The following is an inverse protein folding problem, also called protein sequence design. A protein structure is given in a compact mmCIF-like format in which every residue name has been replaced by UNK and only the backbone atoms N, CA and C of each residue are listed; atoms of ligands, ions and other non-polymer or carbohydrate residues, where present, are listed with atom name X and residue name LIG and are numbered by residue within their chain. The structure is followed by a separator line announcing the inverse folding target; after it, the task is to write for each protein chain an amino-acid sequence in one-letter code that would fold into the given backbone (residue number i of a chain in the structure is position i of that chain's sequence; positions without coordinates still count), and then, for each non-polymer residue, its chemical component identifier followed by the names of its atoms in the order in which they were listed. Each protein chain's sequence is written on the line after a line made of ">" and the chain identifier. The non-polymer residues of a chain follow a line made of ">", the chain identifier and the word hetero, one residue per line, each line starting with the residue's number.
data_IF_833588053104
#
_entry.id   IF_833588053104
#
_cell.length_a   1.000
_cell.length_b   1.000
_cell.length_c   1.000
_cell.angle_alpha   90.00
_cell.angle_beta   90.00
_cell.angle_gamma   90.00
#
_symmetry.space_group_name_H-M   'P 1'
#
loop_
_entity.id
_entity.type
_entity.pdbx_description
1 polymer ?
#
# COMPACT_ATOMS: atom_id res chain seq x y z
N UNK A 1 0.91 -30.24 5.93
CA UNK A 1 -0.35 -30.02 6.65
C UNK A 1 -1.13 -29.35 6.25
N UNK A 2 -2.34 -29.48 6.40
CA UNK A 2 -3.86 -28.12 6.38
C UNK A 2 -4.20 -28.17 7.67
N UNK A 3 -4.92 -26.89 8.13
CA UNK A 3 -5.52 -26.25 8.52
C UNK A 3 -6.52 -25.31 8.43
N UNK A 4 -6.91 -25.56 9.38
CA UNK A 4 -8.83 -24.35 9.11
C UNK A 4 -9.27 -23.88 9.92
N UNK A 5 -9.89 -22.59 9.68
CA UNK A 5 -10.38 -21.91 10.30
C UNK A 5 -11.71 -21.76 10.43
N UNK A 6 -12.40 -21.58 11.60
CA UNK A 6 -14.41 -21.07 11.17
C UNK A 6 -14.52 -19.84 11.90
N UNK A 7 -15.39 -19.06 11.80
CA UNK A 7 -15.58 -17.44 11.66
C UNK A 7 -16.64 -16.93 10.57
N UNK A 8 -16.77 -15.90 11.01
CA UNK A 8 -17.48 -15.40 9.70
C UNK A 8 -16.08 -15.01 8.79
N UNK A 9 -16.52 -15.32 7.48
CA UNK A 9 -15.52 -14.45 6.53
C UNK A 9 -16.06 -13.77 5.16
N UNK A 10 -15.13 -12.66 5.03
CA UNK A 10 -15.13 -11.39 4.30
C UNK A 10 -14.08 -11.98 3.00
N UNK A 11 -14.46 -11.74 1.96
CA UNK A 11 -13.57 -11.96 0.49
C UNK A 11 -14.19 -11.39 -0.24
N UNK A 12 -13.76 -11.82 -1.36
CA UNK A 12 -14.10 -10.65 -2.91
C UNK A 12 -14.31 -12.20 -3.73
N UNK A 13 -15.50 -11.97 -5.33
CA UNK A 13 -15.35 -12.41 -6.14
C UNK A 13 -14.39 -11.61 -7.08
N UNK A 14 -14.59 -12.46 -8.08
CA UNK A 14 -13.88 -12.24 -9.75
C UNK A 14 -14.40 -10.85 -9.99
N UNK A 15 -15.14 -10.09 -9.63
CA UNK A 15 -16.18 -8.70 -10.22
C UNK A 15 -15.31 -7.60 -9.15
N UNK A 16 -14.74 -8.39 -7.81
CA UNK A 16 -14.60 -7.12 -6.45
C UNK A 16 -15.43 -6.96 -5.93
N UNK A 17 -16.82 -8.12 -6.05
CA UNK A 17 -18.09 -8.07 -4.77
C UNK A 17 -17.39 -8.46 -3.64
N UNK A 18 -18.05 -8.17 -2.62
CA UNK A 18 -17.98 -8.39 -1.35
C UNK A 18 -18.87 -9.56 -1.40
N UNK A 19 -18.15 -10.68 -1.24
CA UNK A 19 -18.76 -12.39 -0.56
C UNK A 19 -18.42 -12.28 1.11
N UNK A 20 -19.84 -12.44 1.94
CA UNK A 20 -19.91 -12.87 3.31
C UNK A 20 -20.78 -14.01 3.34
N UNK A 21 -19.66 -14.88 4.28
CA UNK A 21 -20.00 -16.14 5.35
C UNK A 21 -20.25 -15.94 6.47
N UNK A 22 -21.36 -15.58 7.16
CA UNK A 22 -21.76 -15.66 8.77
C UNK A 22 -21.22 -16.63 9.65
N UNK A 23 -21.40 -18.17 8.90
CA UNK A 23 -20.20 -18.97 9.73
C UNK A 23 -19.54 -19.67 8.37
N UNK A 24 -18.75 -19.35 8.48
CA UNK A 24 -17.34 -19.56 7.44
C UNK A 24 -16.33 -20.49 7.36
N UNK A 25 -15.57 -21.26 6.63
CA UNK A 25 -14.47 -22.17 7.14
C UNK A 25 -13.36 -22.03 5.93
N UNK A 26 -12.23 -21.37 6.29
CA UNK A 26 -10.74 -21.01 5.58
C UNK A 26 -10.38 -22.36 5.94
N UNK A 27 -9.69 -22.94 4.64
CA UNK A 27 -9.18 -23.83 4.60
C UNK A 27 -7.83 -23.31 4.38
N UNK A 28 -6.16 -23.84 4.45
CA UNK A 28 -5.31 -23.55 3.95
C UNK A 28 -4.17 -24.83 3.90
N UNK A 29 -3.36 -24.76 3.35
CA UNK A 29 -1.90 -25.56 3.17
C UNK A 29 -0.64 -24.96 3.05
N UNK A 30 0.03 -25.98 3.40
CA UNK A 30 1.51 -25.20 3.05
C UNK A 30 2.18 -25.67 1.71
N UNK A 31 2.44 -25.34 0.80
CA UNK A 31 2.97 -25.83 -0.71
C UNK A 31 4.73 -26.28 -0.35
N UNK A 32 5.08 -26.93 -1.10
CA UNK A 32 6.84 -27.25 -1.30
C UNK A 32 7.51 -26.20 -0.76
N UNK A 33 7.18 -24.80 -1.16
CA UNK A 33 8.07 -23.78 -0.48
C UNK A 33 7.93 -23.02 0.41
N UNK A 34 7.07 -23.60 1.48
CA UNK A 34 6.58 -23.63 2.61
C UNK A 34 5.64 -22.25 2.97
N UNK A 35 5.35 -21.89 1.53
CA UNK A 35 4.06 -21.12 1.68
C UNK A 35 2.57 -21.50 2.15
N UNK A 36 1.87 -21.04 3.17
CA UNK A 36 0.78 -20.83 3.23
C UNK A 36 -0.27 -20.50 2.25
N UNK A 37 -0.88 -21.24 1.56
CA UNK A 37 -1.91 -20.92 0.12
C UNK A 37 -3.63 -21.46 1.18
N UNK A 38 -4.10 -20.75 0.41
CA UNK A 38 -5.93 -20.83 0.95
C UNK A 38 -5.81 -22.29 -0.46
N UNK A 39 -6.36 -23.31 0.39
CA UNK A 39 -7.40 -24.52 -0.10
C UNK A 39 -8.95 -24.20 -0.73
N UNK A 40 -9.47 -23.56 0.30
CA UNK A 40 -10.74 -23.25 0.06
C UNK A 40 -11.36 -22.09 1.44
N UNK A 41 -12.35 -21.14 0.75
CA UNK A 41 -12.95 -20.31 1.61
C UNK A 41 -14.33 -20.53 1.29
N UNK A 42 -15.67 -20.70 2.16
CA UNK A 42 -16.87 -20.23 1.64
C UNK A 42 -17.31 -20.78 3.15
N UNK A 43 -18.94 -21.33 3.16
CA UNK A 43 -19.54 -21.70 4.05
C UNK A 43 -18.91 -23.11 4.94
N UNK A 44 -18.99 -23.05 5.47
CA UNK A 44 -19.01 -23.97 6.69
C UNK A 44 -20.05 -25.16 6.90
N UNK A 45 -21.26 -25.14 6.55
CA UNK A 45 -21.79 -26.10 5.89
C UNK A 45 -21.41 -26.97 5.12
N UNK A 46 -21.09 -25.86 4.16
CA UNK A 46 -21.00 -26.76 2.54
C UNK A 46 -19.30 -27.28 3.25
N UNK A 47 -17.97 -26.79 3.34
CA UNK A 47 -17.06 -27.25 3.54
C UNK A 47 -16.47 -27.67 4.60
N UNK A 48 -17.40 -28.24 5.56
CA UNK A 48 -16.76 -29.33 6.92
C UNK A 48 -16.64 -30.68 6.40
N UNK A 49 -18.29 -31.14 5.78
CA UNK A 49 -17.84 -32.12 4.92
C UNK A 49 -16.84 -32.92 4.35
N UNK A 50 -16.35 -31.66 3.69
CA UNK A 50 -15.17 -31.99 2.42
C UNK A 50 -13.61 -32.32 3.29
N UNK A 51 -14.02 -31.95 4.55
CA UNK A 51 -12.56 -31.61 5.00
C UNK A 51 -12.70 -32.13 7.04
N UNK A 52 -13.13 -32.45 6.78
CA UNK A 52 -14.02 -33.32 8.63
C UNK A 52 -12.45 -33.75 9.11
N UNK A 53 -11.32 -34.33 8.80
CA UNK A 53 -10.09 -34.77 9.07
C UNK A 53 -9.58 -33.48 9.15
N UNK A 54 -9.58 -32.19 8.94
CA UNK A 54 -8.80 -31.12 9.14
C UNK A 54 -8.72 -30.53 10.67
N UNK A 55 -8.00 -30.16 11.02
CA UNK A 55 -7.82 -29.59 12.75
C UNK A 55 -8.35 -28.01 12.29
N UNK A 56 -9.42 -27.71 13.12
CA UNK A 56 -10.16 -26.61 13.21
C UNK A 56 -10.34 -25.98 13.99
N UNK A 57 -9.48 -24.51 14.30
CA UNK A 57 -9.52 -23.36 14.67
C UNK A 57 -10.91 -22.63 14.97
N UNK A 58 -11.86 -22.52 16.07
CA UNK A 58 -13.30 -22.33 15.81
C UNK A 58 -12.73 -20.62 16.64
N UNK A 59 -13.26 -19.50 16.34
CA UNK A 59 -13.30 -18.01 16.17
C UNK A 59 -14.80 -17.54 16.17
N UNK A 60 -15.48 -17.75 17.25
CA UNK A 60 -16.83 -17.09 17.61
C UNK A 60 -16.53 -15.88 18.09
N UNK A 61 -17.61 -15.37 16.93
CA UNK A 61 -17.75 -14.07 16.71
C UNK A 61 -16.79 -13.05 16.46
N UNK A 62 -15.60 -13.64 15.46
CA UNK A 62 -14.75 -13.32 14.48
C UNK A 62 -14.90 -13.02 13.15
N UNK A 63 -14.39 -11.93 12.98
CA UNK A 63 -14.45 -12.00 10.90
C UNK A 63 -13.15 -11.98 10.32
N UNK A 64 -12.75 -13.54 9.81
CA UNK A 64 -11.49 -13.39 9.00
C UNK A 64 -11.59 -12.82 7.77
N UNK A 65 -10.75 -11.81 7.69
CA UNK A 65 -10.38 -11.16 6.19
C UNK A 65 -9.32 -11.08 5.19
N UNK A 66 -9.29 -10.78 4.56
CA UNK A 66 -8.02 -10.71 3.55
C UNK A 66 -6.77 -9.95 4.52
N UNK A 67 -5.60 -10.00 4.44
CA UNK A 67 -4.28 -9.25 4.75
C UNK A 67 -4.52 -7.76 4.15
N UNK A 68 -4.76 -6.60 4.73
CA UNK A 68 -4.20 -5.74 4.32
C UNK A 68 -3.39 -5.22 3.09
N UNK A 69 -3.36 -4.48 2.37
CA UNK A 69 -2.23 -3.95 0.86
C UNK A 69 -2.28 -3.00 1.61
N UNK A 70 -0.83 -2.67 1.67
CA UNK A 70 -0.56 -0.73 1.62
C UNK A 70 0.17 -0.25 0.46
N UNK A 71 -0.37 0.43 -0.55
CA UNK A 71 -0.02 0.60 -1.62
C UNK A 71 1.45 1.43 -1.39
N UNK A 72 1.65 2.24 -0.82
CA UNK A 72 2.48 2.74 -0.34
C UNK A 72 2.87 3.79 0.91
N UNK A 73 4.51 3.73 1.71
CA UNK A 73 4.46 3.80 2.74
C UNK A 73 6.47 3.92 2.74
N UNK A 74 6.38 4.60 3.60
CA UNK A 74 7.98 5.00 4.20
C UNK A 74 8.17 4.74 5.43
N UNK A 75 9.18 3.70 5.59
CA UNK A 75 9.62 3.37 6.51
C UNK A 75 10.61 3.94 7.86
N UNK A 76 11.28 4.88 6.75
CA UNK A 76 12.33 5.90 7.45
C UNK A 76 12.09 6.83 7.95
N UNK A 77 10.12 7.10 8.11
CA UNK A 77 9.49 8.35 8.49
C UNK A 77 8.95 7.98 9.94
N UNK A 78 8.72 6.47 10.39
CA UNK A 78 8.42 6.43 11.25
C UNK A 78 8.24 7.47 12.44
N UNK A 79 9.49 8.04 13.08
CA UNK A 79 10.15 9.43 13.87
C UNK A 79 9.60 10.78 13.61
N UNK A 80 9.06 10.59 12.36
CA UNK A 80 7.99 11.90 12.20
C UNK A 80 6.90 11.94 11.87
N UNK A 81 6.07 11.25 12.19
CA UNK A 81 4.23 10.68 12.19
C UNK A 81 3.94 12.37 13.29
N UNK A 82 3.15 12.33 12.67
CA UNK A 82 2.80 13.69 13.69
C UNK A 82 3.22 14.75 13.41
N UNK A 83 4.43 15.01 13.15
CA UNK A 83 5.09 16.24 13.03
C UNK A 83 4.24 17.63 12.51
N UNK A 84 4.20 18.91 12.96
CA UNK A 84 3.32 20.00 12.22
C UNK A 84 4.51 20.21 11.13
N UNK A 85 3.31 20.31 10.14
CA UNK A 85 3.35 20.57 8.77
C UNK A 85 2.93 22.02 8.32
N UNK A 86 3.06 23.11 7.59
CA UNK A 86 2.85 24.21 7.05
C UNK A 86 3.03 24.02 5.53
N UNK A 87 2.90 22.69 5.22
CA UNK A 87 3.07 22.13 3.43
C UNK A 87 4.07 21.38 3.27
N UNK A 88 4.22 20.59 1.96
CA UNK A 88 4.52 19.46 1.79
C UNK A 88 5.97 19.92 1.92
N UNK A 89 6.71 20.79 1.35
CA UNK A 89 8.12 21.18 1.10
C UNK A 89 9.06 21.28 2.55
N UNK A 90 8.30 22.58 2.59
CA UNK A 90 9.07 22.66 4.34
C UNK A 90 8.74 21.69 5.54
N UNK A 91 8.11 20.68 4.88
CA UNK A 91 8.04 19.57 5.85
C UNK A 91 8.91 18.15 5.84
N UNK A 92 9.29 18.21 4.48
CA UNK A 92 10.32 17.54 3.84
C UNK A 92 11.68 18.32 4.27
N UNK A 93 11.97 19.19 4.07
CA UNK A 93 13.56 19.95 5.06
C UNK A 93 13.59 19.56 6.00
N UNK A 94 12.09 20.01 7.41
CA UNK A 94 12.42 20.43 8.62
C UNK A 94 12.54 18.82 9.12
N UNK A 95 11.62 18.01 8.66
CA UNK A 95 11.67 16.66 9.48
C UNK A 95 11.92 15.14 8.54
N UNK A 96 11.89 14.97 7.46
CA UNK A 96 11.74 14.21 6.75
C UNK A 96 13.08 13.88 6.28
N UNK A 97 14.05 14.84 5.45
CA UNK A 97 15.06 14.77 5.35
C UNK A 97 16.74 14.28 6.24
N UNK A 98 16.19 15.21 7.26
CA UNK A 98 17.03 15.21 8.45
C UNK A 98 17.07 13.59 9.06
N UNK A 99 15.67 13.05 8.82
CA UNK A 99 15.75 11.55 9.52
C UNK A 99 15.97 10.83 8.74
N UNK A 100 15.79 10.90 7.19
CA UNK A 100 16.47 10.07 6.08
C UNK A 100 17.81 9.60 6.47
N UNK A 101 18.21 10.94 6.40
CA UNK A 101 20.10 11.20 6.52
C UNK A 101 20.63 10.35 7.48
N UNK A 102 19.76 9.65 8.75
CA UNK A 102 20.45 8.73 9.64
C UNK A 102 20.28 7.70 9.37
N UNK A 103 19.50 6.92 8.34
CA UNK A 103 19.53 5.89 7.57
C UNK A 103 21.17 5.47 6.96
N UNK A 104 22.18 6.10 6.66
CA UNK A 104 23.36 6.13 6.81
C UNK A 104 24.00 4.65 7.77
N UNK A 105 23.43 4.85 8.80
CA UNK A 105 23.74 3.92 10.19
C UNK A 105 23.50 2.40 9.45
N UNK A 106 23.36 1.58 9.51
CA UNK A 106 22.93 0.30 9.39
C UNK A 106 22.37 -0.18 10.77
N UNK A 107 22.94 0.45 11.76
CA UNK A 107 22.22 -0.04 13.00
C UNK A 107 21.19 0.63 13.26
N UNK A 108 20.81 1.60 13.10
CA UNK A 108 19.40 2.88 12.62
C UNK A 108 18.92 2.01 12.12
N UNK A 109 19.23 1.84 10.67
CA UNK A 109 17.82 1.22 9.77
C UNK A 109 17.52 -0.14 10.28
N UNK A 110 18.41 -1.08 10.69
CA UNK A 110 18.07 -2.26 11.32
C UNK A 110 16.93 -2.31 12.56
N UNK A 111 17.01 -1.02 13.25
CA UNK A 111 16.10 -0.75 14.36
C UNK A 111 14.89 -0.45 14.06
N UNK A 112 14.84 0.62 13.11
CA UNK A 112 13.80 1.10 12.85
C UNK A 112 12.75 0.37 11.47
N UNK A 113 13.29 -0.66 10.97
CA UNK A 113 12.78 -2.25 9.78
C UNK A 113 12.33 -3.33 11.17
N UNK A 114 13.25 -3.25 12.13
CA UNK A 114 12.34 -3.82 12.95
C UNK A 114 10.80 -3.45 13.43
N UNK A 115 10.82 -2.29 14.05
CA UNK A 115 9.87 -1.56 14.09
C UNK A 115 8.31 -1.10 13.32
N UNK A 116 9.23 -1.20 12.51
CA UNK A 116 7.63 -0.70 11.15
C UNK A 116 7.47 -2.17 10.61
N UNK A 117 8.50 -3.57 10.94
CA UNK A 117 7.33 -4.64 9.80
C UNK A 117 6.95 -5.30 11.51
N UNK A 118 6.90 -4.94 12.51
CA UNK A 118 5.80 -5.01 13.97
C UNK A 118 4.64 -4.26 13.88
N UNK A 119 4.78 -2.96 13.48
CA UNK A 119 3.56 -2.02 13.04
C UNK A 119 2.82 -2.55 12.05
N UNK A 120 3.46 -2.83 10.74
CA UNK A 120 2.75 -3.84 10.01
C UNK A 120 1.44 -5.09 10.52
N UNK A 121 2.71 -5.91 11.01
CA UNK A 121 1.74 -6.68 11.60
C UNK A 121 0.43 -6.33 12.46
N UNK A 122 0.96 -5.56 13.51
CA UNK A 122 -0.03 -5.01 14.53
C UNK A 122 -1.35 -4.50 13.69
N UNK A 123 -1.08 -3.61 12.19
CA UNK A 123 -2.10 -3.42 12.20
C UNK A 123 -2.74 -3.67 11.30
N UNK A 124 -2.86 -5.31 10.56
CA UNK A 124 -3.05 -6.25 9.71
C UNK A 124 -2.02 -6.00 8.23
N UNK A 125 -1.61 -5.58 8.02
CA UNK A 125 -0.90 -5.23 6.86
C UNK A 125 0.21 -6.07 6.62
N UNK A 126 0.43 -6.95 5.64
CA UNK A 126 0.73 -8.42 5.38
C UNK A 126 1.64 -8.29 4.08
N UNK A 127 1.04 -7.38 3.01
CA UNK A 127 2.01 -6.63 2.06
C UNK A 127 1.72 -5.21 1.90
N UNK A 128 3.20 -4.55 1.16
CA UNK A 128 3.44 -2.86 1.02
C UNK A 128 4.59 -2.39 -0.01
N UNK A 129 3.81 -1.52 -0.52
CA UNK A 129 4.73 -1.02 -1.25
C UNK A 129 5.61 -0.02 -0.35
N UNK A 130 7.16 0.23 -0.27
CA UNK A 130 7.77 0.75 0.57
C UNK A 130 8.74 1.59 0.87
N UNK A 131 8.64 2.53 0.52
CA UNK A 131 10.19 3.45 -0.02
C UNK A 131 11.13 3.34 1.42
N UNK A 132 12.27 3.08 1.07
CA UNK A 132 13.48 3.08 1.62
C UNK A 132 14.21 4.56 1.55
N UNK A 133 15.20 4.74 1.74
CA UNK A 133 16.36 5.92 1.88
C UNK A 133 16.90 6.34 0.47
N UNK A 134 17.93 6.60 0.24
CA UNK A 134 19.20 6.68 -0.45
C UNK A 134 20.22 5.72 -0.42
N UNK A 135 20.55 5.49 1.16
CA UNK A 135 21.33 4.69 1.37
C UNK A 135 21.10 3.02 0.71
N UNK A 136 21.56 2.37 0.09
CA UNK A 136 21.98 0.98 0.30
C UNK A 136 21.71 0.22 1.18
N UNK A 137 21.87 0.35 2.54
CA UNK A 137 21.85 -0.43 3.79
C UNK A 137 20.35 -0.17 4.39
N UNK A 138 19.55 0.98 3.73
CA UNK A 138 18.53 0.96 4.60
C UNK A 138 17.43 -0.35 3.84
N UNK A 139 17.42 -0.69 2.38
CA UNK A 139 17.04 -1.69 1.63
C UNK A 139 17.69 -3.03 2.10
N UNK A 140 18.68 -3.07 2.88
CA UNK A 140 19.33 -4.50 3.08
C UNK A 140 18.57 -4.63 4.31
N UNK A 141 18.68 -3.36 5.28
CA UNK A 141 18.15 -3.53 6.28
C UNK A 141 16.59 -3.97 6.60
N UNK A 142 15.64 -3.41 5.35
CA UNK A 142 14.34 -3.79 5.66
C UNK A 142 13.99 -5.31 5.05
N UNK A 143 14.77 -5.45 3.81
CA UNK A 143 14.29 -7.02 3.08
C UNK A 143 14.72 -8.29 4.13
N UNK A 144 15.96 -7.70 4.76
CA UNK A 144 16.34 -9.07 6.16
C UNK A 144 15.24 -9.34 6.73
N UNK A 145 14.49 -8.00 7.48
CA UNK A 145 14.17 -8.31 8.90
C UNK A 145 12.34 -8.67 7.85
N UNK A 146 11.97 -8.18 6.81
CA UNK A 146 10.77 -8.92 5.84
C UNK A 146 10.93 -10.48 5.66
N UNK A 147 12.03 -10.49 5.05
CA UNK A 147 12.50 -12.12 5.22
C UNK A 147 12.03 -13.16 6.31
N UNK A 148 13.07 -12.67 7.38
CA UNK A 148 13.00 -13.00 8.64
C UNK A 148 11.20 -13.24 9.24
N UNK A 149 10.39 -12.52 8.73
CA UNK A 149 9.02 -12.85 9.47
C UNK A 149 8.36 -13.05 8.25
N UNK A 150 8.71 -13.28 6.86
CA UNK A 150 7.56 -13.87 5.86
C UNK A 150 6.94 -12.75 5.65
N UNK A 151 7.12 -11.58 5.05
CA UNK A 151 6.16 -10.25 4.66
C UNK A 151 6.54 -10.38 3.43
N UNK A 152 5.07 -9.57 2.67
CA UNK A 152 5.88 -9.39 1.60
C UNK A 152 5.49 -7.66 1.09
N UNK A 153 6.70 -8.15 1.02
CA UNK A 153 7.06 -6.26 0.65
C UNK A 153 7.69 -6.03 -0.82
N UNK A 154 7.71 -5.19 -1.29
CA UNK A 154 8.47 -4.52 -2.70
C UNK A 154 8.71 -3.17 -1.91
N UNK A 155 9.92 -3.20 -2.31
CA UNK A 155 10.72 -1.73 -2.02
C UNK A 155 11.92 -1.64 -2.60
N UNK A 156 12.18 -0.33 -2.71
CA UNK A 156 13.81 -0.05 -3.17
C UNK A 156 14.32 1.04 -2.93
N UNK A 157 15.55 1.13 -3.16
CA UNK A 157 16.38 2.99 -2.74
C UNK A 157 15.82 3.91 -3.41
N UNK A 158 16.01 4.46 -2.94
CA UNK A 158 15.40 5.95 -2.73
C UNK A 158 16.61 7.12 -4.29
N UNK A 159 15.91 6.75 -5.32
CA UNK A 159 16.57 8.22 -6.09
C UNK A 159 16.52 9.42 -6.43
N UNK A 160 17.50 10.35 -5.90
CA UNK A 160 17.34 11.39 -5.80
C UNK A 160 18.78 12.23 -6.03
N UNK A 161 19.55 12.58 -6.64
CA UNK A 161 20.29 13.47 -7.26
C UNK A 161 20.90 14.74 -7.68
N UNK A 162 19.36 15.41 -7.79
CA UNK A 162 19.53 17.01 -7.02
C UNK A 162 18.21 17.49 -6.08
N UNK A 163 18.49 18.91 -5.72
CA UNK A 163 17.89 19.32 -4.90
C UNK A 163 17.17 19.02 -3.52
N UNK A 164 18.61 17.92 -3.07
CA UNK A 164 18.27 17.02 -1.60
C UNK A 164 19.41 17.77 -0.80
N UNK A 165 19.00 17.55 0.47
CA UNK A 165 20.08 17.64 0.91
C UNK A 165 21.54 16.34 1.10
N UNK A 166 22.54 16.66 1.46
CA UNK A 166 23.84 16.12 1.02
C UNK A 166 23.69 14.73 1.89
N UNK A 167 22.91 14.58 3.13
CA UNK A 167 23.04 13.77 3.65
C UNK A 167 22.04 12.10 2.67
N UNK A 168 21.16 12.65 1.88
CA UNK A 168 20.78 11.75 1.08
C UNK A 168 20.39 12.13 -0.44
N UNK A 169 21.43 13.16 -0.83
CA UNK A 169 21.65 12.95 -1.93
C UNK A 169 22.27 12.05 -2.78
N UNK A 170 22.05 11.55 -3.98
CA UNK A 170 22.73 10.73 -4.57
C UNK A 170 23.58 11.38 -5.45
N UNK A 171 24.75 10.37 -6.09
CA UNK A 171 25.42 10.93 -7.04
C UNK A 171 24.91 9.89 -8.62
N UNK A 172 24.59 10.09 -9.57
CA UNK A 172 23.77 9.29 -10.87
C UNK A 172 24.48 8.69 -11.06
N UNK A 173 25.50 7.94 -11.21
CA UNK A 173 25.93 7.09 -12.01
C UNK A 173 26.42 5.62 -10.83
N UNK A 174 26.55 5.66 -9.67
CA UNK A 174 26.60 5.31 -8.70
C UNK A 174 25.48 4.80 -8.19
N UNK A 175 23.92 5.31 -8.52
CA UNK A 175 22.60 5.55 -7.53
C UNK A 175 22.60 4.99 -8.33
N UNK A 176 22.63 4.16 -9.78
CA UNK A 176 22.10 2.92 -10.92
C UNK A 176 22.76 2.18 -10.20
N UNK A 177 23.98 2.00 -10.45
CA UNK A 177 24.53 1.12 -9.94
C UNK A 177 24.18 -0.12 -8.99
N UNK A 178 24.06 0.63 -7.81
CA UNK A 178 23.87 0.58 -6.52
C UNK A 178 22.49 -0.05 -6.47
N UNK A 179 21.50 0.04 -7.57
CA UNK A 179 20.18 -0.13 -7.50
C UNK A 179 19.83 -1.38 -8.21
N UNK A 180 20.39 -1.73 -9.50
CA UNK A 180 20.94 -2.96 -10.20
C UNK A 180 21.44 -3.71 -9.65
N UNK A 181 22.10 -3.73 -8.54
CA UNK A 181 23.01 -4.78 -7.58
C UNK A 181 21.88 -4.83 -6.37
N UNK A 182 21.08 -3.87 -6.04
CA UNK A 182 19.84 -4.45 -4.80
C UNK A 182 18.79 -5.45 -5.50
N UNK A 183 18.79 -4.97 -6.93
CA UNK A 183 17.75 -5.92 -7.66
C UNK A 183 17.92 -7.29 -8.13
N UNK A 184 19.31 -7.18 -8.23
CA UNK A 184 19.77 -8.74 -8.37
C UNK A 184 20.07 -9.70 -6.86
N UNK A 185 20.30 -8.18 -5.61
CA UNK A 185 20.37 -9.36 -4.43
C UNK A 185 18.63 -9.30 -4.00
N UNK A 186 17.93 -8.85 -4.02
CA UNK A 186 16.47 -9.44 -3.52
C UNK A 186 15.67 -9.62 -4.56
N UNK A 187 15.09 -9.14 -5.34
CA UNK A 187 14.20 -9.40 -6.27
C UNK A 187 13.48 -10.91 -6.26
N UNK A 188 12.90 -11.36 -6.26
CA UNK A 188 12.36 -12.75 -5.92
C UNK A 188 12.80 -13.62 -5.38
N UNK A 189 13.34 -13.06 -3.64
CA UNK A 189 14.07 -13.45 -2.92
C UNK A 189 12.60 -14.20 -1.99
N UNK A 190 11.84 -15.29 -2.00
CA UNK A 190 10.77 -15.41 -1.56
C UNK A 190 10.02 -14.82 -1.44
N UNK A 191 9.33 -13.79 -0.65
CA UNK A 191 7.84 -13.13 -1.53
C UNK A 191 8.76 -11.79 -1.55
N UNK A 192 9.99 -10.87 -1.38
CA UNK A 192 10.44 -10.23 -1.91
C UNK A 192 10.28 -9.72 -3.17
N UNK A 193 9.88 -8.17 -3.76
CA UNK A 193 10.05 -7.62 -5.27
C UNK A 193 11.12 -6.02 -4.66
N UNK A 194 11.49 -5.86 -6.02
CA UNK A 194 12.32 -4.90 -5.72
C UNK A 194 11.04 -3.51 -6.90
N UNK A 195 11.37 -2.18 -6.43
CA UNK A 195 10.94 -1.78 -7.24
C UNK A 195 11.93 -0.40 -7.01
N UNK A 196 11.81 0.06 -8.47
CA UNK A 196 12.92 1.68 -8.78
C UNK A 196 12.42 2.44 -8.69
N UNK A 197 13.00 2.94 -7.52
CA UNK A 197 12.05 4.29 -6.85
C UNK A 197 12.82 5.79 -7.01
N UNK A 198 12.95 6.40 -7.81
CA UNK A 198 12.53 7.60 -8.47
C UNK A 198 11.80 8.49 -6.88
N UNK A 199 12.79 8.86 -6.33
CA UNK A 199 11.42 10.10 -5.41
C UNK A 199 10.49 10.41 -5.47
N UNK A 200 11.04 11.52 -6.29
CA UNK A 200 9.75 12.34 -7.41
C UNK A 200 10.46 13.37 -8.50
N UNK A 201 10.30 13.93 -9.65
CA UNK A 201 10.46 14.20 -10.53
C UNK A 201 11.56 15.56 -10.22
N UNK A 202 11.47 16.53 -9.42
CA UNK A 202 12.24 17.71 -9.35
C UNK A 202 13.55 16.95 -8.47
N UNK A 203 13.36 15.94 -7.56
CA UNK A 203 14.77 15.70 -7.02
C UNK A 203 15.43 14.53 -8.01
N UNK A 204 15.36 14.14 -9.08
CA UNK A 204 16.14 13.51 -10.38
C UNK A 204 16.44 14.23 -11.32
N UNK A 205 17.49 14.31 -12.00
CA UNK A 205 17.84 14.96 -13.01
C UNK A 205 17.31 14.29 -14.08
N UNK A 206 17.09 14.39 -15.37
CA UNK A 206 16.70 13.80 -16.79
C UNK A 206 18.02 12.42 -16.98
N UNK A 207 18.94 12.67 -16.58
CA UNK A 207 19.95 11.51 -16.69
C UNK A 207 19.69 10.30 -15.43
N UNK A 208 19.44 10.65 -14.07
CA UNK A 208 19.01 9.76 -13.58
C UNK A 208 17.76 8.74 -13.88
N UNK A 209 16.53 10.03 -14.54
CA UNK A 209 15.27 9.51 -14.77
C UNK A 209 15.53 8.56 -15.96
N UNK A 210 16.68 8.49 -16.79
CA UNK A 210 16.48 8.00 -17.63
C UNK A 210 17.14 6.71 -17.95
N UNK A 211 18.18 6.70 -16.88
CA UNK A 211 18.79 5.54 -16.62
C UNK A 211 17.83 4.49 -15.70
N UNK A 212 17.54 5.02 -14.67
CA UNK A 212 15.73 4.59 -14.26
C UNK A 212 15.26 3.81 -15.15
N UNK A 213 14.70 4.14 -16.41
CA UNK A 213 14.17 3.76 -17.01
C UNK A 213 14.60 2.86 -17.99
N UNK A 214 16.32 2.83 -18.16
CA UNK A 214 17.13 1.18 -19.03
C UNK A 214 16.61 0.30 -18.19
N UNK A 215 16.96 0.61 -16.85
CA UNK A 215 16.96 0.01 -15.67
C UNK A 215 15.88 -0.99 -15.53
N UNK A 216 14.80 -0.10 -15.52
CA UNK A 216 13.38 -0.56 -15.70
C UNK A 216 13.21 -1.41 -17.03
N UNK A 217 13.18 -1.62 -18.09
CA UNK A 217 13.09 -2.14 -19.25
C UNK A 217 14.35 -3.16 -19.39
N UNK A 218 15.28 -3.35 -18.97
CA UNK A 218 16.52 -4.59 -18.45
C UNK A 218 15.99 -5.57 -17.44
N UNK A 219 14.86 -4.94 -16.34
CA UNK A 219 14.35 -5.90 -15.55
C UNK A 219 12.72 -5.59 -15.39
N UNK A 220 12.22 -6.23 -16.18
CA UNK A 220 10.62 -5.97 -16.75
C UNK A 220 9.47 -6.42 -15.59
N UNK A 221 10.40 -7.70 -14.64
CA UNK A 221 9.50 -8.09 -13.70
C UNK A 221 10.10 -7.01 -12.37
N UNK A 222 10.66 -6.19 -12.38
CA UNK A 222 10.70 -5.33 -11.11
C UNK A 222 9.68 -4.12 -11.12
N UNK A 223 9.07 -3.70 -10.12
CA UNK A 223 8.11 -2.73 -10.00
C UNK A 223 8.58 -1.01 -10.66
N UNK A 224 8.15 -0.38 -10.32
CA UNK A 224 8.41 1.13 -10.36
C UNK A 224 7.86 1.76 -9.11
N UNK A 225 7.98 2.96 -8.44
CA UNK A 225 7.48 3.91 -7.55
C UNK A 225 7.81 5.01 -7.48
N UNK A 226 6.82 6.14 -7.43
CA UNK A 226 7.49 7.75 -7.47
C UNK A 226 6.04 8.27 -6.91
N UNK A 227 6.36 9.45 -5.86
CA UNK A 227 5.09 10.28 -6.26
C UNK A 227 4.90 11.35 -7.43
N UNK A 228 3.83 11.85 -7.58
CA UNK A 228 3.26 12.45 -8.93
C UNK A 228 1.71 13.34 -8.19
N UNK A 229 2.04 14.57 -8.93
CA UNK A 229 1.03 15.68 -8.63
C UNK A 229 0.02 15.20 -7.49
N UNK A 230 1.11 15.75 -6.16
CA UNK A 230 0.42 15.89 -4.78
C UNK A 230 0.22 17.52 -4.36
N UNK A 231 0.81 18.24 -5.14
CA UNK A 231 0.81 19.16 -4.80
C UNK A 231 1.13 20.86 -5.65
N UNK A 232 0.54 21.49 -5.11
CA UNK A 232 0.54 22.46 -6.54
C UNK A 232 2.06 23.42 -6.55
N UNK A 233 2.84 23.62 -5.37
CA UNK A 233 3.83 24.45 -5.44
C UNK A 233 5.13 22.92 -6.20
N UNK A 234 4.92 21.51 -5.72
CA UNK A 234 5.56 20.78 -6.44
C UNK A 234 5.60 20.58 -7.88
N UNK A 235 3.86 21.10 -8.56
CA UNK A 235 3.54 20.84 -9.74
C UNK A 235 4.54 21.94 -10.83
N UNK A 236 4.45 23.23 -9.92
CA UNK A 236 5.00 23.97 -10.60
C UNK A 236 6.26 24.12 -10.78
N UNK A 237 7.12 23.69 -9.40
CA UNK A 237 8.38 23.30 -9.61
C UNK A 237 8.90 22.19 -10.46
N UNK A 238 8.01 21.02 -10.79
CA UNK A 238 8.60 20.06 -12.05
C UNK A 238 8.17 20.77 -13.69
N UNK A 239 7.41 21.88 -13.30
CA UNK A 239 6.89 22.22 -14.77
C UNK A 239 8.19 22.81 -15.21
N UNK A 240 8.91 23.76 -14.24
CA UNK A 240 9.92 24.61 -14.40
C UNK A 240 11.06 24.06 -14.35
N UNK A 241 11.50 22.32 -13.87
CA UNK A 241 12.44 21.45 -14.21
C UNK A 241 12.54 21.10 -15.63
N UNK A 242 11.21 20.86 -15.81
CA UNK A 242 10.82 20.02 -17.06
C UNK A 242 9.82 20.51 -17.89
N UNK A 243 10.19 21.34 -18.45
CA UNK A 243 9.28 22.82 -19.43
C UNK A 243 8.78 21.87 -20.82
N UNK A 244 9.23 20.84 -21.49
CA UNK A 244 9.06 20.07 -22.47
C UNK A 244 8.06 19.32 -22.49
N UNK A 245 7.89 18.51 -20.97
CA UNK A 245 6.94 17.44 -20.75
C UNK A 245 5.39 18.26 -20.47
N UNK A 246 4.60 17.80 -21.24
CA UNK A 246 3.00 17.56 -21.60
C UNK A 246 2.38 17.99 -20.03
N UNK A 247 2.96 17.06 -19.02
CA UNK A 247 1.96 16.81 -17.76
C UNK A 247 3.27 16.46 -17.03
N UNK A 248 2.91 16.52 -15.89
CA UNK A 248 4.18 16.00 -14.79
C UNK A 248 4.11 14.51 -15.10
N UNK A 249 2.88 14.11 -15.01
CA UNK A 249 3.01 12.66 -15.23
C UNK A 249 3.58 12.20 -16.17
N UNK A 250 3.53 12.92 -17.05
CA UNK A 250 4.54 12.75 -18.46
C UNK A 250 5.92 12.87 -18.91
N UNK A 251 6.26 13.70 -17.63
CA UNK A 251 7.81 13.65 -17.28
C UNK A 251 8.36 12.17 -16.96
N UNK A 252 7.31 11.11 -16.21
CA UNK A 252 7.95 9.55 -16.05
C UNK A 252 7.71 8.95 -17.24
N UNK A 253 6.32 9.30 -18.19
CA UNK A 253 6.39 8.62 -19.27
C UNK A 253 7.14 8.58 -20.52
N UNK A 254 8.00 9.68 -20.69
CA UNK A 254 9.21 10.29 -21.55
C UNK A 254 10.26 9.71 -21.34
N UNK A 255 10.53 9.21 -19.47
CA UNK A 255 11.82 8.45 -19.18
C UNK A 255 11.41 6.78 -19.28
N UNK A 256 10.17 6.37 -19.97
CA UNK A 256 9.86 4.68 -19.68
C UNK A 256 9.88 4.27 -18.63
N UNK A 257 9.23 5.31 -17.90
CA UNK A 257 8.74 4.62 -15.80
C UNK A 257 7.53 4.56 -16.26
N UNK A 258 6.50 4.37 -16.69
CA UNK A 258 5.22 4.30 -16.96
C UNK A 258 4.74 2.61 -17.66
N UNK A 259 4.70 1.88 -16.97
CA UNK A 259 4.05 0.24 -17.34
C UNK A 259 3.39 0.20 -16.20
N UNK A 260 2.71 -1.42 -16.66
CA UNK A 260 2.02 -2.80 -15.53
C UNK A 260 3.36 -2.52 -14.63
N UNK A 261 3.36 -2.48 -13.31
CA UNK A 261 4.00 -2.48 -12.05
C UNK A 261 4.65 -0.98 -11.62
N UNK A 262 4.10 -0.02 -12.45
CA UNK A 262 4.28 1.47 -11.87
C UNK A 262 3.27 2.16 -11.28
N UNK A 263 4.03 2.52 -10.01
CA UNK A 263 2.95 3.06 -8.91
C UNK A 263 3.25 4.34 -8.64
N UNK A 264 2.22 5.43 -8.40
CA UNK A 264 2.55 6.83 -8.27
C UNK A 264 1.66 7.36 -7.31
N UNK A 265 2.53 7.30 -6.31
CA UNK A 265 1.46 8.22 -5.12
C UNK A 265 1.08 9.28 -5.02
N UNK A 266 -0.24 9.72 -4.94
CA UNK A 266 -1.32 10.56 -4.80
C UNK A 266 -2.13 10.98 -5.98
N UNK A 267 -1.24 11.22 -6.67
CA UNK A 267 -2.16 12.01 -8.07
C UNK A 267 -3.09 12.43 -7.75
N UNK A 268 -3.46 13.68 -7.30
CA UNK A 268 -4.08 14.64 -6.61
C UNK A 268 -4.68 15.59 -8.13
N UNK A 269 -3.98 16.23 -8.22
CA UNK A 269 -4.16 17.17 -9.74
C UNK A 269 -3.79 16.61 -10.81
N UNK A 270 -4.61 15.27 -11.05
CA UNK A 270 -4.40 14.85 -12.52
C UNK A 270 -5.57 15.47 -13.38
N UNK A 271 -5.34 15.38 -14.68
CA UNK A 271 -6.81 15.81 -15.57
C UNK A 271 -6.61 14.07 -16.34
N UNK A 272 -8.26 14.47 -16.89
CA UNK A 272 -8.82 13.46 -17.51
C UNK A 272 -7.41 12.63 -18.60
N UNK A 273 -7.18 13.41 -19.24
CA UNK A 273 -5.87 12.94 -19.82
C UNK A 273 -4.47 12.22 -19.47
N UNK A 274 -4.32 12.36 -17.79
CA UNK A 274 -3.61 11.84 -16.72
C UNK A 274 -3.95 10.51 -16.65
N UNK A 275 -5.63 10.36 -15.92
CA UNK A 275 -5.73 8.77 -15.91
C UNK A 275 -6.06 8.86 -17.35
N UNK A 276 -6.29 8.53 -18.41
CA UNK A 276 -6.07 8.02 -19.91
C UNK A 276 -4.73 7.26 -19.82
N UNK A 277 -3.94 8.37 -19.52
CA UNK A 277 -2.17 7.71 -19.63
C UNK A 277 -2.00 6.41 -18.65
N UNK A 278 -2.05 6.56 -17.41
CA UNK A 278 -2.60 5.97 -16.15
C UNK A 278 -3.07 4.53 -16.45
N UNK A 279 -4.84 4.64 -17.20
CA UNK A 279 -5.09 3.37 -17.77
C UNK A 279 -4.49 2.75 -18.76
N UNK A 280 -3.91 3.48 -19.78
CA UNK A 280 -3.21 3.43 -21.39
C UNK A 280 -1.94 1.97 -21.14
N UNK A 281 -1.27 2.99 -20.23
CA UNK A 281 0.00 2.36 -19.28
C UNK A 281 0.08 0.73 -18.54
N UNK A 282 -1.29 1.17 -18.35
CA UNK A 282 -1.52 -0.37 -16.79
C UNK A 282 -0.50 0.48 -15.54
N UNK A 283 -0.46 1.67 -15.79
CA UNK A 283 0.21 2.23 -14.23
C UNK A 283 -0.65 2.54 -12.89
N UNK A 284 -0.66 1.86 -12.02
CA UNK A 284 -1.29 2.40 -10.50
C UNK A 284 -1.31 3.59 -9.92
N UNK A 285 -2.76 3.92 -9.51
CA UNK A 285 -2.50 5.31 -8.02
C UNK A 285 -2.23 4.52 -6.57
N UNK A 286 -1.55 4.78 -5.70
CA UNK A 286 -1.30 4.77 -4.29
C UNK A 286 -2.65 5.74 -4.07
N UNK A 287 -3.61 5.62 -3.27
CA UNK A 287 -4.09 6.91 -3.06
C UNK A 287 -3.64 7.00 -1.46
N UNK A 288 -3.33 8.23 -0.96
CA UNK A 288 -2.75 8.42 0.21
C UNK A 288 -3.49 9.36 1.33
N UNK A 289 -4.92 9.34 1.60
CA UNK A 289 -5.77 10.28 1.73
C UNK A 289 -6.12 11.05 3.32
N UNK A 290 -4.99 10.10 4.20
CA UNK A 290 -4.63 10.49 5.06
C UNK A 290 -3.43 11.42 5.28
N UNK A 291 -2.12 11.73 4.67
CA UNK A 291 -1.74 12.30 4.09
C UNK A 291 -1.88 13.55 3.39
N UNK A 292 -2.46 13.21 2.30
CA UNK A 292 -3.12 14.66 1.62
C UNK A 292 -3.91 15.43 1.97
N UNK A 293 -4.46 15.16 3.51
CA UNK A 293 -5.62 16.25 3.74
C UNK A 293 -4.36 16.72 5.23
N UNK A 294 -3.27 16.11 6.13
CA UNK A 294 -2.33 16.40 6.70
C UNK A 294 -1.37 17.73 6.60
N UNK A 295 -0.88 16.79 4.90
CA UNK A 295 -0.42 17.98 4.74
C UNK A 295 -0.67 18.93 3.89
N UNK A 296 -1.88 19.03 3.63
CA UNK A 296 -2.90 20.63 3.08
C UNK A 296 -2.60 20.14 1.44
N UNK A 297 -2.57 18.79 1.26
CA UNK A 297 -1.93 19.01 -0.80
C UNK A 297 -3.64 18.36 -1.12
N UNK A 298 -4.29 17.99 -0.98
CA UNK A 298 -5.88 18.04 -1.54
C UNK A 298 -6.54 16.81 -1.09
N UNK A 299 -7.62 16.74 -2.21
CA UNK A 299 -8.47 15.35 -2.19
C UNK A 299 -8.23 14.80 -3.21
N UNK A 300 -8.12 13.58 -3.45
CA UNK A 300 -8.05 12.82 -4.44
C UNK A 300 -9.87 12.70 -5.63
N UNK A 301 -9.66 12.80 -6.54
CA UNK A 301 -10.93 12.86 -7.43
C UNK A 301 -11.39 11.65 -7.68
N UNK A 302 -11.88 10.90 -7.14
CA UNK A 302 -12.55 9.42 -6.89
C UNK A 302 -13.42 9.34 -8.18
N UNK A 303 -14.27 10.66 -7.77
CA UNK A 303 -15.18 10.30 -9.61
C UNK A 303 -14.60 10.88 -10.72
N UNK A 304 -13.42 11.41 -11.07
CA UNK A 304 -12.82 11.47 -11.80
C UNK A 304 -12.16 10.26 -12.30
N UNK A 305 -11.90 9.06 -11.14
CA UNK A 305 -11.05 8.11 -11.40
C UNK A 305 -12.51 6.84 -11.82
N UNK A 306 -13.25 7.55 -11.36
CA UNK A 306 -14.74 6.33 -12.03
C UNK A 306 -14.94 6.59 -13.51
N UNK A 307 -14.98 8.08 -13.65
CA UNK A 307 -15.44 8.37 -14.96
C UNK A 307 -14.02 7.86 -15.96
N UNK A 308 -12.90 8.09 -16.00
CA UNK A 308 -12.06 8.03 -16.59
C UNK A 308 -10.96 6.47 -15.81
N UNK A 309 -11.65 4.95 -15.91
CA UNK A 309 -11.06 4.14 -14.91
C UNK A 309 -9.48 3.76 -15.27
N UNK A 310 -8.88 3.61 -14.06
CA UNK A 310 -7.36 3.04 -13.90
C UNK A 310 -7.37 2.57 -12.90
N UNK A 311 -5.99 1.58 -12.65
CA UNK A 311 -5.68 0.78 -11.47
C UNK A 311 -5.42 1.99 -10.57
N UNK A 312 -6.12 1.77 -8.93
CA UNK A 312 -5.87 2.25 -8.08
C UNK A 312 -6.19 1.65 -6.75
N UNK A 313 -5.74 1.74 -5.22
CA UNK A 313 -5.85 1.28 -4.09
C UNK A 313 -5.50 2.17 -3.11
N UNK A 314 -5.65 1.81 -1.49
CA UNK A 314 -5.48 2.61 -0.93
C UNK A 314 -3.73 2.44 -0.14
N UNK A 315 -3.12 3.42 0.64
CA UNK A 315 -2.16 3.90 1.02
C UNK A 315 -2.04 4.60 2.33
N UNK A 316 -1.26 4.42 3.47
CA UNK A 316 -0.93 5.06 4.34
C UNK A 316 -0.52 5.94 4.87
N UNK A 317 0.92 6.10 3.66
CA UNK A 317 1.71 7.19 3.34
C UNK A 317 2.98 7.64 4.53
N UNK A 318 2.52 6.83 6.04
CA UNK A 318 3.45 6.95 6.66
C UNK A 318 5.25 7.22 6.65
N UNK A 319 5.28 8.61 6.49
CA UNK A 319 4.77 9.60 7.66
C UNK A 319 4.50 10.64 7.07
N UNK A 320 4.17 11.41 6.14
CA UNK A 320 3.06 12.03 6.19
C UNK A 320 1.69 11.86 6.07
N UNK A 321 1.79 10.26 5.77
CA UNK A 321 0.61 10.04 6.45
C UNK A 321 0.37 9.75 8.26
N UNK A 322 -0.83 9.76 8.85
CA UNK A 322 -0.81 10.11 10.15
C UNK A 322 -1.05 8.64 10.75
N UNK A 323 -1.14 7.41 10.12
CA UNK A 323 -1.68 5.98 10.51
C UNK A 323 -1.34 4.41 9.92
N UNK A 324 -0.38 4.25 10.46
CA UNK A 324 -0.28 2.49 10.29
C UNK A 324 -1.87 2.21 9.73
N UNK A 325 -3.07 2.38 10.31
CA UNK A 325 -4.39 1.69 10.67
C UNK A 325 -5.03 1.71 9.02
N UNK A 326 -5.37 0.42 8.72
CA UNK A 326 -6.14 0.48 7.02
C UNK A 326 -7.76 1.49 7.49
N UNK A 327 -7.99 1.01 9.07
CA UNK A 327 -9.20 1.73 9.59
C UNK A 327 -9.06 3.50 8.98
N UNK A 328 -8.34 4.04 9.65
CA UNK A 328 -7.98 5.09 9.01
C UNK A 328 -7.96 5.50 8.01
N UNK A 329 -7.20 5.10 7.18
CA UNK A 329 -6.89 5.39 5.73
C UNK A 329 -8.56 4.98 5.09
N UNK A 330 -9.16 4.10 5.48
CA UNK A 330 -10.66 3.81 4.59
C UNK A 330 -11.18 4.90 5.28
N UNK A 331 -11.34 5.75 6.13
CA UNK A 331 -12.13 6.68 6.92
C UNK A 331 -11.61 7.74 6.49
N UNK A 332 -10.55 8.06 5.93
CA UNK A 332 -10.15 9.16 5.57
C UNK A 332 -10.13 9.34 3.88
N UNK A 333 -10.52 8.14 3.67
CA UNK A 333 -10.93 8.26 1.99
C UNK A 333 -11.98 8.20 1.99
N UNK A 334 -12.87 7.66 2.29
CA UNK A 334 -14.68 8.08 2.88
C UNK A 334 -14.94 9.71 2.63
N UNK A 335 -14.18 9.96 3.93
CA UNK A 335 -14.36 11.68 4.12
C UNK A 335 -13.89 12.33 2.77
N UNK A 336 -13.26 11.90 1.96
CA UNK A 336 -12.12 12.89 0.97
C UNK A 336 -13.38 12.38 0.14
N UNK A 337 -13.67 11.98 -0.79
CA UNK A 337 -14.77 11.00 -1.74
C UNK A 337 -16.15 12.32 -1.08
N UNK A 338 -16.51 12.37 0.10
CA UNK A 338 -17.61 13.26 0.58
C UNK A 338 -17.61 14.57 0.57
N UNK A 339 -16.62 14.97 1.01
CA UNK A 339 -16.19 16.44 1.09
C UNK A 339 -16.22 17.28 -0.24
N UNK A 340 -15.26 16.65 -0.89
CA UNK A 340 -15.23 17.08 -2.58
C UNK A 340 -16.88 17.69 -3.44
N UNK A 341 -17.91 16.97 -2.55
CA UNK A 341 -19.44 17.11 -3.13
C UNK A 341 -19.85 18.95 -2.41
N UNK A 342 -18.99 19.25 -0.98
CA UNK A 342 -19.60 20.12 -0.29
C UNK A 342 -19.34 21.42 -0.40
N UNK A 343 -18.47 22.09 -2.05
CA UNK A 343 -17.87 23.42 -2.38
C UNK A 343 -19.33 24.15 -2.58
N UNK A 344 -19.08 25.43 -3.16
CA UNK A 344 -19.92 26.60 -3.48
C UNK A 344 -19.88 26.22 -5.03
N UNK A 345 -18.91 25.83 -5.66
CA UNK A 345 -18.88 24.61 -7.19
C UNK A 345 -18.68 23.59 -6.95
N UNK A 346 -20.25 22.21 -7.00
CA UNK A 346 -20.19 21.26 -6.60
C UNK A 346 -19.34 20.47 -7.62
N UNK A 347 -18.05 20.55 -7.24
CA UNK A 347 -17.01 18.86 -7.83
C UNK A 347 -18.17 17.71 -7.32
N UNK A 348 -17.76 17.06 -8.54
CA UNK A 348 -18.31 15.45 -8.17
C UNK A 348 -18.22 14.55 -7.00
N UNK A 349 -18.46 14.81 -5.87
CA UNK A 349 -17.81 14.03 -4.81
C UNK A 349 -18.82 12.99 -4.92
N UNK A 350 -17.82 11.80 -4.44
CA UNK A 350 -18.97 10.26 -4.65
C UNK A 350 -18.83 9.66 -2.93
N UNK A 351 -19.68 8.72 -2.55
CA UNK A 351 -19.92 8.01 -1.42
C UNK A 351 -19.53 6.42 -1.83
N UNK A 352 -17.76 6.60 -1.39
CA UNK A 352 -17.48 5.27 -1.37
C UNK A 352 -18.28 4.38 -0.64
N UNK A 353 -18.89 2.79 -1.41
CA UNK A 353 -19.45 1.81 0.14
C UNK A 353 -18.52 1.61 0.81
N UNK A 354 -18.94 0.64 1.69
CA UNK A 354 -17.97 -0.16 2.98
C UNK A 354 -17.39 -1.02 2.33
N UNK A 355 -18.02 -2.00 1.13
CA UNK A 355 -17.27 -2.90 0.51
C UNK A 355 -16.01 -2.61 -0.39
N UNK A 356 -16.16 -1.42 -1.00
CA UNK A 356 -15.62 -0.75 -1.94
C UNK A 356 -14.37 -0.10 -0.94
N UNK A 357 -14.30 0.71 -0.06
CA UNK A 357 -13.38 1.06 0.48
C UNK A 357 -12.42 -0.35 1.41
N UNK A 358 -12.92 -1.65 1.39
CA UNK A 358 -12.47 -2.67 1.82
C UNK A 358 -11.34 -3.04 0.55
N UNK A 359 -12.59 -3.50 -0.52
CA UNK A 359 -11.56 -4.23 -1.54
C UNK A 359 -10.37 -2.69 -1.80
N UNK A 360 -10.38 -1.73 -1.75
CA UNK A 360 -9.68 -0.64 -2.24
C UNK A 360 -7.88 -0.97 -1.62
N UNK A 361 -8.30 -1.39 -0.45
CA UNK A 361 -7.52 -1.73 0.99
C UNK A 361 -6.59 -3.00 1.06
N UNK A 362 -7.50 -3.96 -0.35
CA UNK A 362 -7.38 -5.63 0.14
C UNK A 362 -7.42 -6.44 -1.40
N UNK A 363 -8.11 -6.63 -2.30
CA UNK A 363 -7.70 -7.05 -3.27
C UNK A 363 -8.02 -6.07 -4.58
N UNK A 364 -8.50 -5.14 -4.11
CA UNK A 364 -7.97 -3.59 -5.34
C UNK A 364 -6.48 -3.58 -5.06
N UNK A 365 -6.57 -3.11 -4.23
CA UNK A 365 -5.11 -2.63 -4.11
C UNK A 365 -3.73 -4.21 -4.19
N UNK A 366 -3.80 -5.07 -4.50
CA UNK A 366 -3.60 -6.69 -4.58
C UNK A 366 -3.73 -6.39 -6.29
N UNK A 367 -4.68 -6.17 -7.03
CA UNK A 367 -4.70 -6.49 -8.37
C UNK A 367 -4.15 -4.97 -9.25
N UNK A 368 -3.87 -3.60 -8.30
CA UNK A 368 -3.54 -2.52 -8.63
C UNK A 368 -2.19 -2.71 -8.73
N UNK A 369 -1.53 -3.51 -7.65
CA UNK A 369 0.19 -3.71 -7.65
C UNK A 369 0.62 -5.34 -8.63
N UNK A 370 -0.45 -5.61 -9.43
CA UNK A 370 -0.07 -6.71 -10.47
C UNK A 370 0.00 -8.17 -9.28
N UNK A 371 -0.27 -8.31 -8.30
CA UNK A 371 -0.86 -9.26 -7.72
C UNK A 371 -1.72 -9.79 -7.43
N UNK A 372 -2.78 -9.91 -8.49
CA UNK A 372 -4.02 -10.15 -7.73
C UNK A 372 -4.20 -12.00 -7.88
N UNK A 373 -4.79 -12.48 -7.47
CA UNK A 373 -4.51 -14.38 -7.42
C UNK A 373 -3.21 -14.73 -6.36
N UNK A 374 -2.46 -13.56 -5.88
CA UNK A 374 -1.48 -14.00 -5.25
C UNK A 374 -1.94 -13.65 -3.49
N UNK A 375 -2.28 -12.17 -3.42
CA UNK A 375 -2.58 -11.52 -1.95
C UNK A 375 -3.88 -10.72 -2.06
N UNK A 376 -4.24 -10.39 -0.74
CA UNK A 376 -5.42 -9.60 -0.79
C UNK A 376 -6.92 -10.29 -1.15
N UNK A 377 -7.03 -11.51 -0.95
CA UNK A 377 -8.29 -12.20 -1.34
C UNK A 377 -7.78 -13.96 -0.42
N UNK A 378 -8.86 -13.98 -0.48
CA UNK A 378 -8.79 -15.81 0.51
C UNK A 378 -9.59 -16.34 -0.87
N UNK A 379 -9.51 -16.91 -1.71
CA UNK A 379 -9.89 -17.52 -3.20
C UNK A 379 -8.69 -18.51 -3.14
N UNK A 380 -9.47 -19.73 -3.10
CA UNK A 380 -8.47 -20.95 -3.76
C UNK A 380 -6.83 -20.29 -4.09
N UNK A 381 -5.65 -20.82 -4.13
CA UNK A 381 -4.42 -20.37 -4.97
C UNK A 381 -3.96 -19.00 -4.14
N UNK A 382 -4.95 -18.40 -3.78
CA UNK A 382 -3.67 -16.75 -2.62
C UNK A 382 -3.25 -17.35 -1.54
N UNK A 383 -1.81 -16.40 -1.17
CA UNK A 383 -0.98 -16.65 0.02
C UNK A 383 -2.03 -16.81 1.08
N UNK A 384 -2.25 -17.16 2.14
CA UNK A 384 -3.11 -17.52 3.11
C UNK A 384 -2.83 -16.23 3.87
N UNK A 385 -2.85 -15.10 3.70
CA UNK A 385 -2.21 -13.93 4.51
C UNK A 385 -3.53 -13.45 4.69
N UNK A 386 -3.94 -13.27 6.01
CA UNK A 386 -5.29 -12.59 6.36
C UNK A 386 -5.51 -11.96 7.89
N UNK A 387 -6.09 -11.69 8.39
CA UNK A 387 -6.54 -10.98 9.53
C UNK A 387 -7.81 -11.49 10.20
N UNK A 388 -7.62 -11.75 11.97
CA UNK A 388 -8.44 -12.19 12.54
C UNK A 388 -9.14 -10.71 12.86
N UNK A 389 -10.29 -10.34 13.00
CA UNK A 389 -10.73 -9.34 13.54
C UNK A 389 -11.57 -9.42 14.81
N UNK A 390 -12.04 -8.67 15.68
CA UNK A 390 -12.66 -8.55 17.24
C UNK A 390 -13.46 -7.41 16.84
N UNK A 391 -14.82 -7.62 16.22
CA UNK A 391 -16.04 -6.81 16.00
C UNK A 391 -16.05 -6.27 17.40
N UNK A 392 -15.90 -6.58 18.70
CA UNK A 392 -16.00 -6.50 20.09
C UNK A 392 -15.16 -6.08 20.94
N UNK A 393 -13.64 -5.36 20.39
CA UNK A 393 -12.61 -5.05 20.80
C UNK A 393 -13.09 -3.69 21.80
N UNK A 394 -13.87 -3.20 21.52
CA UNK A 394 -14.07 -1.99 22.40
C UNK A 394 -15.23 -1.85 22.87
N UNK A 395 -15.75 -1.55 24.14
CA UNK A 395 -17.60 -1.13 24.36
C UNK A 395 -18.13 -0.55 23.26
N UNK A 396 -17.99 0.58 23.04
CA UNK A 396 -18.26 1.07 21.84
C UNK A 396 -18.76 0.42 20.59
N UNK A 397 -17.44 -0.09 20.20
CA UNK A 397 -18.05 -0.74 19.11
C UNK A 397 -18.56 -1.70 18.82
N UNK A 398 -18.50 -2.73 20.03
CA UNK A 398 -19.38 -4.02 20.41
C UNK A 398 -20.68 -3.41 20.24
N UNK A 399 -21.18 -2.37 21.19
CA UNK A 399 -22.27 -2.20 21.50
C UNK A 399 -22.65 -1.41 19.50
N UNK A 400 -21.73 -0.96 18.65
CA UNK A 400 -22.58 -0.59 17.56
C UNK A 400 -22.41 -1.80 16.81
N UNK A 401 -21.49 -2.73 16.82
CA UNK A 401 -21.10 -3.63 15.84
C UNK A 401 -22.82 -5.16 16.05
N UNK A 402 -23.06 -5.16 17.70
CA UNK A 402 -24.27 -5.85 17.85
C UNK A 402 -25.65 -5.22 17.20
N UNK A 403 -25.90 -3.93 16.32
CA UNK A 403 -27.19 -3.51 16.02
C UNK A 403 -26.40 -3.63 14.57
N UNK A 404 -25.28 -3.87 13.72
CA UNK A 404 -25.46 -4.49 12.38
C UNK A 404 -26.18 -5.38 11.94
N UNK A 405 -26.92 -5.09 11.16
CA UNK A 405 -27.99 -5.87 10.37
C UNK A 405 -27.47 -6.29 8.95
N UNK A 406 -26.45 -5.98 8.41
CA UNK A 406 -25.79 -5.65 7.40
C UNK A 406 -24.36 -6.29 7.09
N UNK A 407 -23.41 -6.82 6.25
CA UNK A 407 -22.57 -6.47 5.81
C UNK A 407 -21.84 -5.21 5.90
N UNK A 408 -22.32 -4.36 5.18
CA UNK A 408 -21.96 -3.18 4.90
C UNK A 408 -21.84 -1.99 6.21
N UNK A 409 -23.29 -2.36 7.09
CA UNK A 409 -23.20 -1.62 8.38
C UNK A 409 -21.73 -2.06 9.19
N UNK A 410 -21.37 -3.52 9.27
CA UNK A 410 -20.27 -3.95 10.25
C UNK A 410 -19.08 -3.72 9.41
N UNK A 411 -19.32 -3.65 8.45
CA UNK A 411 -17.40 -3.12 7.76
C UNK A 411 -17.40 -1.46 8.08
N UNK A 412 -18.58 -0.80 8.08
CA UNK A 412 -18.44 0.63 7.56
C UNK A 412 -18.35 1.20 9.57
N UNK A 413 -18.82 0.40 10.88
CA UNK A 413 -18.20 0.33 12.02
C UNK A 413 -16.86 0.50 12.37
N UNK A 414 -16.67 -0.51 11.88
CA UNK A 414 -15.30 -1.16 11.59
C UNK A 414 -14.29 0.01 11.24
N UNK A 415 -14.66 0.46 10.06
CA UNK A 415 -13.97 1.40 8.95
C UNK A 415 -13.97 2.70 10.23
N UNK A 416 -14.79 3.12 10.86
CA UNK A 416 -15.26 4.67 11.71
C UNK A 416 -14.92 4.40 13.29
N UNK A 417 -14.86 3.42 13.79
CA UNK A 417 -14.70 3.17 15.12
C UNK A 417 -13.09 2.04 15.51
N UNK A 418 -12.60 1.42 14.53
CA UNK A 418 -11.62 1.02 14.59
C UNK A 418 -10.46 1.28 14.88
N UNK A 419 -9.32 0.71 15.23
CA UNK A 419 -7.89 1.18 15.41
C UNK A 419 -7.36 -0.39 15.31
N UNK A 420 -5.87 -0.27 15.56
CA UNK A 420 -4.78 -1.74 15.95
C UNK A 420 -5.72 -2.76 16.72
N UNK A 421 -6.90 -2.55 17.64
CA UNK A 421 -7.26 -3.28 19.21
C UNK A 421 -8.00 -3.54 18.37
N UNK A 422 -8.96 -3.79 17.38
CA UNK A 422 -9.45 -4.93 16.04
C UNK A 422 -8.67 -5.85 15.36
N UNK A 423 -7.90 -5.66 15.37
CA UNK A 423 -6.84 -6.47 15.36
C UNK A 423 -5.98 -7.54 15.77
N UNK A 424 -7.08 -8.43 16.05
CA UNK A 424 -6.87 -9.55 17.30
C UNK A 424 -5.48 -10.69 16.70
N UNK A 425 -5.33 -10.96 15.51
CA UNK A 425 -4.33 -11.62 14.80
C UNK A 425 -4.06 -11.20 13.53
N UNK A 426 -2.82 -11.07 13.03
CA UNK A 426 -2.63 -11.68 11.62
C UNK A 426 -1.63 -12.34 11.59
N UNK A 427 -2.24 -12.99 10.37
CA UNK A 427 -1.38 -14.45 9.76
C UNK A 427 -1.09 -13.98 8.81
N UNK A 428 0.22 -14.10 8.75
CA UNK A 428 1.47 -14.43 7.39
C UNK A 428 1.68 -15.80 6.91
N UNK A 429 1.42 -15.84 5.62
CA UNK A 429 1.52 -17.06 5.13
C UNK A 429 3.15 -18.26 5.22
N UNK A 430 3.86 -17.25 5.11
CA UNK A 430 5.37 -17.58 5.28
C UNK A 430 5.86 -17.90 6.85
N UNK A 431 5.21 -16.93 7.69
CA UNK A 431 6.23 -16.88 9.07
C UNK A 431 5.93 -18.13 9.61
N UNK A 432 7.13 -18.68 10.10
CA UNK A 432 7.53 -19.76 10.97
C UNK A 432 7.21 -20.47 11.64
#
# INVERSE_FOLDING_TARGET
>A
MQQAWRAALLRFDAHGQAVHDSDGLLVTQRDAAGVRRVVAAGSHATLAPQFAQVPVTHLPGRLIAPGFVDMHVHYPQLDVIGSPADGLLPWLEHYTFPQEARFADPAHAAEVARFFCDELARHGVTTALTFCTSHPASVDALFTEAQTRGLRLIAGKCLQDRHSPDGVRDETGQSLIDTEALIKKWHGVGRLGYAITPRFAPTSTEAQLRGAGELAAQYPAVWIQSHVAENVDEIAWARALFPDSRSYLAIYADHGLMRRRAVYAHCIHFHDDDRALMRDTHTAAAVCPTSNLFLGSGFFDFAGAERVPFAHGLASDVGGGTSFSPFVTMRAAYFAGRAASTGVEPKLGISLSPERLWWLHTAGAARALDLQGVVGNLQPGCEADFVVLNPGATPLLARRTAQAETLAELLFALIVLGDDRVVERTVISQAK
#
